data_IF_603296930934
#
_entry.id   IF_603296930934
#
_cell.length_a   1.000
_cell.length_b   1.000
_cell.length_c   1.000
_cell.angle_alpha   90.00
_cell.angle_beta   90.00
_cell.angle_gamma   90.00
#
_symmetry.space_group_name_H-M   'P 1'
#
loop_
_entity.id
_entity.type
_entity.pdbx_description
1 polymer ?
#
# COMPACT_ATOMS: atom_id res chain seq x y z
N UNK A 1 -11.74 -9.84 -21.95
CA UNK A 1 -12.32 -9.15 -20.64
C UNK A 1 -12.47 -10.48 -20.02
N UNK A 2 -11.73 -11.54 -19.94
CA UNK A 2 -11.55 -12.62 -19.03
C UNK A 2 -10.45 -12.69 -18.29
N UNK A 3 -9.31 -12.09 -18.87
CA UNK A 3 -7.94 -11.85 -18.93
C UNK A 3 -7.90 -10.59 -17.74
N UNK A 4 -8.44 -9.88 -18.14
CA UNK A 4 -8.22 -8.68 -16.70
C UNK A 4 -9.40 -8.91 -15.36
N UNK A 5 -10.09 -10.24 -15.32
CA UNK A 5 -10.77 -10.24 -13.69
C UNK A 5 -9.56 -11.48 -13.42
N UNK A 6 -8.64 -12.49 -14.39
CA UNK A 6 -8.02 -13.03 -13.17
C UNK A 6 -6.73 -12.80 -13.08
N UNK A 7 -6.61 -11.46 -13.83
CA UNK A 7 -5.32 -10.64 -12.30
C UNK A 7 -6.10 -10.03 -11.56
N UNK A 8 -7.24 -9.16 -11.25
CA UNK A 8 -7.84 -8.94 -10.23
C UNK A 8 -8.22 -9.89 -8.92
N UNK A 9 -7.99 -10.97 -9.40
CA UNK A 9 -8.45 -12.25 -8.49
C UNK A 9 -6.75 -13.11 -7.94
N UNK A 10 -6.58 -13.25 -8.64
CA UNK A 10 -4.36 -13.38 -8.66
C UNK A 10 -4.11 -12.09 -7.34
N UNK A 11 -4.40 -10.84 -7.61
CA UNK A 11 -3.79 -9.83 -6.88
C UNK A 11 -5.07 -9.82 -5.57
N UNK A 12 -6.14 -10.06 -5.50
CA UNK A 12 -6.63 -10.21 -4.00
C UNK A 12 -6.49 -10.89 -3.19
N UNK A 13 -5.83 -12.47 -3.94
CA UNK A 13 -5.59 -13.74 -3.09
C UNK A 13 -3.77 -13.66 -2.75
N UNK A 14 -3.15 -12.71 -3.38
CA UNK A 14 -1.90 -12.90 -2.72
C UNK A 14 -1.81 -11.82 -1.67
N UNK A 15 -2.70 -10.40 -1.49
CA UNK A 15 -3.17 -9.59 -0.65
C UNK A 15 -3.81 -10.83 0.37
N UNK A 16 -4.52 -11.46 0.71
CA UNK A 16 -5.06 -12.37 1.58
C UNK A 16 -3.61 -13.12 2.21
N UNK A 17 -2.74 -13.60 1.04
CA UNK A 17 -1.75 -14.41 1.61
C UNK A 17 -0.43 -13.59 2.58
N UNK A 18 -0.55 -13.28 2.04
CA UNK A 18 0.23 -11.73 3.03
C UNK A 18 0.01 -10.95 3.67
N UNK A 19 -1.35 -10.79 4.13
CA UNK A 19 -1.91 -10.56 5.07
C UNK A 19 -2.34 -11.38 6.30
N UNK A 20 -2.76 -12.39 5.95
CA UNK A 20 -3.24 -13.93 6.47
C UNK A 20 -4.65 -13.59 7.13
N UNK A 21 -5.19 -12.57 6.73
CA UNK A 21 -6.53 -12.21 6.97
C UNK A 21 -7.74 -12.99 5.69
N UNK A 22 -8.48 -13.23 6.13
CA UNK A 22 -10.41 -13.44 4.87
C UNK A 22 -10.87 -11.96 4.73
N UNK A 23 -10.84 -11.51 5.56
CA UNK A 23 -11.44 -10.06 4.88
C UNK A 23 -10.44 -8.57 4.72
N UNK A 24 -10.33 -8.20 3.86
CA UNK A 24 -9.53 -6.96 3.78
C UNK A 24 -9.70 -5.81 3.95
N UNK A 25 -11.27 -5.95 4.50
CA UNK A 25 -11.87 -4.40 4.78
C UNK A 25 -11.85 -4.30 6.28
N UNK A 26 -11.47 -5.24 7.19
CA UNK A 26 -10.62 -5.27 8.45
C UNK A 26 -9.68 -4.93 8.68
N UNK A 27 -9.08 -4.66 7.98
CA UNK A 27 -7.32 -4.57 8.03
C UNK A 27 -7.03 -3.68 8.50
N UNK A 28 -6.46 -3.26 9.55
CA UNK A 28 -6.01 -2.15 9.78
C UNK A 28 -4.09 -2.31 9.94
N UNK A 29 -3.50 -3.03 9.84
CA UNK A 29 -2.35 -3.23 9.38
C UNK A 29 -1.72 -4.06 8.24
N UNK A 30 -0.99 -3.76 7.46
CA UNK A 30 -0.41 -4.19 6.80
C UNK A 30 1.14 -4.50 6.55
N UNK A 31 2.12 -5.46 6.23
CA UNK A 31 3.27 -5.48 5.98
C UNK A 31 3.11 -6.33 4.92
N UNK A 32 3.82 -5.45 3.42
CA UNK A 32 4.09 -6.18 2.42
C UNK A 32 5.36 -5.68 1.66
N UNK A 33 5.70 -6.79 0.74
CA UNK A 33 6.87 -6.39 -0.40
C UNK A 33 6.40 -5.94 -1.60
N UNK A 34 6.29 -4.83 -2.24
CA UNK A 34 5.89 -4.52 -3.41
C UNK A 34 6.66 -4.00 -4.14
N UNK A 35 6.68 -4.10 -5.57
CA UNK A 35 7.23 -2.71 -6.68
C UNK A 35 5.91 -2.17 -7.57
N UNK A 36 6.42 -1.27 -6.93
CA UNK A 36 5.19 -0.24 -7.72
C UNK A 36 5.79 0.52 -8.75
N UNK A 37 7.15 -0.15 -9.18
CA UNK A 37 7.84 0.47 -11.12
C UNK A 37 6.71 -0.03 -11.52
N UNK A 38 5.82 -0.66 -12.18
CA UNK A 38 4.69 -0.68 -13.05
C UNK A 38 3.15 -0.89 -12.53
N UNK A 39 2.82 -0.93 -11.01
CA UNK A 39 1.40 -1.35 -10.67
C UNK A 39 1.18 0.01 -9.71
N UNK A 40 0.49 0.56 -9.54
CA UNK A 40 -0.15 1.59 -8.06
C UNK A 40 -0.90 0.46 -7.07
N UNK A 41 -0.57 1.41 -5.69
CA UNK A 41 -1.12 0.73 -4.80
C UNK A 41 -2.01 1.45 -4.55
N UNK A 42 -2.90 2.10 -5.26
CA UNK A 42 -4.10 2.79 -5.04
C UNK A 42 -5.81 1.34 -5.25
N UNK A 43 -5.37 0.71 -5.69
CA UNK A 43 -6.23 -0.32 -5.11
C UNK A 43 -6.71 -1.00 -3.57
N UNK A 44 -5.32 -0.77 -2.98
CA UNK A 44 -5.54 -1.14 -1.50
C UNK A 44 -6.19 -0.25 -0.69
N UNK A 45 -6.09 0.82 -1.17
CA UNK A 45 -7.59 2.23 -0.15
C UNK A 45 -8.42 1.26 -0.52
N UNK A 46 -8.83 0.77 -1.60
CA UNK A 46 -10.45 0.39 -2.29
C UNK A 46 -11.09 -0.83 -0.88
N UNK A 47 -9.75 -2.01 -1.07
CA UNK A 47 -9.84 -3.55 -0.83
C UNK A 47 -9.87 -3.17 1.17
N UNK A 48 -8.79 -2.28 1.48
CA UNK A 48 -8.75 -2.14 2.86
C UNK A 48 -9.24 -0.68 3.61
N UNK A 49 -9.87 -0.11 3.54
CA UNK A 49 -10.14 1.12 4.07
C UNK A 49 -10.07 1.97 5.48
N UNK A 50 -10.13 0.74 5.74
CA UNK A 50 -9.71 0.50 7.74
C UNK A 50 -7.93 0.53 7.84
N UNK A 51 -7.29 0.53 7.29
CA UNK A 51 -5.71 0.10 6.92
C UNK A 51 -5.32 2.13 7.56
N UNK A 52 -4.67 1.66 8.78
CA UNK A 52 -4.01 2.23 9.82
C UNK A 52 -2.67 2.48 9.61
N UNK A 53 -1.72 1.30 9.48
CA UNK A 53 -0.44 0.82 9.52
C UNK A 53 -0.11 -0.10 8.36
N UNK A 54 0.81 1.12 7.47
CA UNK A 54 1.22 0.18 5.89
C UNK A 54 2.90 0.12 5.68
N UNK A 55 3.23 -0.90 6.06
CA UNK A 55 4.72 -1.33 6.24
C UNK A 55 5.18 -1.69 4.83
N UNK A 56 5.98 -1.18 4.05
CA UNK A 56 6.50 -1.52 2.85
C UNK A 56 7.99 -1.46 2.70
N UNK A 57 8.49 -1.87 3.70
CA UNK A 57 10.01 -2.12 3.63
C UNK A 57 10.56 -2.98 2.44
N UNK A 58 11.71 -2.36 2.00
CA UNK A 58 12.44 -3.74 0.74
C UNK A 58 11.17 -3.23 -0.58
N UNK A 59 10.21 -2.70 -0.78
CA UNK A 59 9.42 -2.34 -2.01
C UNK A 59 9.95 -1.60 -2.61
N UNK A 60 9.49 -0.95 -4.17
CA UNK A 60 10.50 -0.57 -5.09
C UNK A 60 9.12 0.65 -4.93
N UNK A 61 9.71 1.80 -4.48
CA UNK A 61 8.36 2.65 -3.90
C UNK A 61 9.22 3.68 -5.00
N UNK A 62 8.41 4.89 -5.97
CA UNK A 62 9.59 5.83 -6.39
C UNK A 62 9.18 7.25 -5.79
N UNK A 63 7.73 7.21 -5.18
CA UNK A 63 6.87 7.98 -4.97
C UNK A 63 5.44 7.88 -4.53
N UNK A 64 5.66 8.30 -2.92
CA UNK A 64 4.32 8.53 -1.79
C UNK A 64 2.58 7.90 -2.84
N UNK A 65 3.15 9.32 -3.97
CA UNK A 65 1.77 9.41 -4.95
C UNK A 65 1.36 7.88 -5.08
N UNK A 66 2.39 6.85 -5.43
CA UNK A 66 2.29 5.38 -6.05
C UNK A 66 1.21 4.24 -5.00
N UNK A 67 1.11 4.84 -3.81
CA UNK A 67 -0.04 4.81 -2.90
C UNK A 67 -1.19 5.16 -2.77
N UNK A 68 -1.36 6.41 -3.72
CA UNK A 68 -2.75 6.68 -3.81
C UNK A 68 -3.21 7.46 -2.74
N UNK A 69 -4.45 7.83 -2.77
CA UNK A 69 -4.74 8.97 -2.20
C UNK A 69 -6.13 8.62 -1.46
N UNK A 70 -6.69 7.29 -1.55
CA UNK A 70 -7.75 6.31 -0.86
C UNK A 70 -7.42 5.62 0.74
N UNK A 71 -6.02 5.93 0.95
CA UNK A 71 -5.60 5.62 2.20
C UNK A 71 -5.87 6.81 3.40
N UNK A 72 -7.50 7.49 3.82
CA UNK A 72 -7.54 8.19 4.37
C UNK A 72 -7.05 8.12 5.98
N UNK A 73 -7.39 6.42 6.16
CA UNK A 73 -7.37 6.29 7.74
C UNK A 73 -5.02 5.96 7.78
N UNK A 74 -4.80 5.98 7.08
CA UNK A 74 -3.35 5.72 7.59
C UNK A 74 -2.93 6.82 8.18
N UNK A 75 -2.62 6.50 9.35
CA UNK A 75 -1.01 6.82 10.41
C UNK A 75 0.48 6.69 10.52
N UNK A 76 0.50 5.35 9.86
CA UNK A 76 2.00 5.09 9.94
C UNK A 76 2.52 4.70 8.87
N UNK A 77 3.15 5.14 7.82
CA UNK A 77 4.00 4.45 7.08
C UNK A 77 5.43 4.18 7.52
N UNK A 78 5.73 2.56 7.08
CA UNK A 78 7.15 2.83 7.05
C UNK A 78 7.53 2.28 5.11
N UNK A 79 8.39 2.67 4.97
CA UNK A 79 8.98 2.63 3.59
C UNK A 79 10.69 2.27 3.52
N UNK A 80 11.12 1.74 4.56
CA UNK A 80 12.92 1.01 4.42
C UNK A 80 13.23 1.03 2.89
N UNK A 81 14.38 1.11 2.94
CA UNK A 81 15.03 0.85 1.72
C UNK A 81 13.72 0.58 0.27
N UNK A 82 13.45 1.73 0.39
CA UNK A 82 12.25 1.74 -0.70
C UNK A 82 12.65 2.30 -2.26
N UNK A 83 14.11 2.88 -2.00
CA UNK A 83 14.72 3.71 -3.08
C UNK A 83 13.64 4.83 -3.97
N UNK A 84 12.91 5.53 -2.82
CA UNK A 84 12.14 6.99 -2.60
C UNK A 84 13.05 8.50 -3.28
N UNK A 85 12.35 8.60 -4.05
CA UNK A 85 13.39 9.89 -4.61
C UNK A 85 12.91 11.05 -4.52
N UNK A 86 11.28 10.64 -3.96
CA UNK A 86 10.96 12.32 -3.29
C UNK A 86 9.73 11.88 -2.56
N UNK A 87 9.00 12.36 -1.36
CA UNK A 87 8.29 12.12 -0.24
C UNK A 87 7.08 12.95 -1.31
N UNK A 88 6.54 13.21 -2.21
CA UNK A 88 5.84 14.07 -3.46
C UNK A 88 4.61 13.01 -3.10
N UNK A 89 3.12 13.20 -3.06
CA UNK A 89 2.26 13.11 -2.43
C UNK A 89 1.51 12.66 -1.05
N UNK A 90 2.71 12.82 0.17
CA UNK A 90 2.00 13.28 1.64
C UNK A 90 0.97 13.71 1.63
N UNK A 91 0.72 14.82 0.67
CA UNK A 91 -0.87 15.45 1.12
C UNK A 91 -1.87 14.76 0.94
N UNK A 92 -2.06 13.83 -0.15
CA UNK A 92 -3.02 12.67 -0.15
C UNK A 92 -3.09 11.52 0.98
N UNK A 93 -2.34 11.83 2.06
CA UNK A 93 -2.06 10.97 3.24
C UNK A 93 -2.86 11.75 4.35
N UNK A 94 -4.28 12.37 4.66
CA UNK A 94 -4.43 13.11 5.46
C UNK A 94 -4.44 12.76 6.94
N UNK A 95 -4.55 11.94 6.97
CA UNK A 95 -4.41 11.06 8.64
C UNK A 95 -3.10 10.87 8.61
N UNK A 96 -1.74 10.68 8.14
CA UNK A 96 -0.76 10.49 8.56
C UNK A 96 0.09 11.55 9.66
N UNK A 97 0.54 10.30 10.77
CA UNK A 97 1.04 10.74 11.73
C UNK A 97 2.56 11.04 11.76
N UNK A 98 2.62 9.06 11.29
CA UNK A 98 4.37 8.63 11.53
C UNK A 98 4.85 8.41 9.99
N UNK A 99 6.35 9.01 9.89
CA UNK A 99 6.57 8.26 8.35
C UNK A 99 8.09 7.84 8.71
N UNK A 100 8.27 6.61 8.45
CA UNK A 100 9.55 5.98 9.06
C UNK A 100 10.55 5.11 7.74
N UNK A 101 11.59 5.81 7.55
CA UNK A 101 12.40 5.33 6.50
C UNK A 101 13.92 5.84 6.25
N UNK A 102 14.45 4.50 5.84
CA UNK A 102 15.99 4.92 5.80
C UNK A 102 16.55 5.73 4.60
N UNK A 103 17.29 6.52 4.89
CA UNK A 103 17.79 7.62 4.13
C UNK A 103 19.41 6.57 3.73
#
# INVERSE_FOLDING_TARGET
>A
MQELLAKEQQEEQLLRDITGVQRLEDVTFLDAVVDCTETSLSSLGEKMPLLRELKLNNSALNSVRDLGSRLRHLQVLWVSHCGLTGLDGLNALPSLKELYGDT
#
